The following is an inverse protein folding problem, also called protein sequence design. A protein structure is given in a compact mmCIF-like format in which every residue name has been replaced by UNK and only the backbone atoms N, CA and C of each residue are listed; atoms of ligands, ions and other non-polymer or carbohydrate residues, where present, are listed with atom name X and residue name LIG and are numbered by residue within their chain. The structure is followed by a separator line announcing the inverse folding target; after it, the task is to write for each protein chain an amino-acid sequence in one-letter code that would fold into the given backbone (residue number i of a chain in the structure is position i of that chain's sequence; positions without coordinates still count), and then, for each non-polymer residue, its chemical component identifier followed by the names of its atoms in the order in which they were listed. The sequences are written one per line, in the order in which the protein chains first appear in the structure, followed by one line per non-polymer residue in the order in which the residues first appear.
data_IF_010411756751
#
_entry.id   IF_010411756751
#
_cell.length_a   1.000
_cell.length_b   1.000
_cell.length_c   1.000
_cell.angle_alpha   90.00
_cell.angle_beta   90.00
_cell.angle_gamma   90.00
#
_symmetry.space_group_name_H-M   'P 1'
#
loop_
_entity.id
_entity.type
_entity.pdbx_description
1 polymer ?
#
# COMPACT_ATOMS: atom_id res chain seq x y z
N UNK A 1 20.60 12.27 8.44
CA UNK A 1 19.60 11.64 7.99
C UNK A 1 18.60 11.29 8.69
N UNK A 2 17.53 11.84 8.63
CA UNK A 2 16.00 12.00 9.56
C UNK A 2 15.52 10.67 9.50
N UNK A 3 15.67 9.96 10.68
CA UNK A 3 14.99 8.22 11.26
C UNK A 3 13.96 8.95 11.29
N UNK A 4 12.93 9.05 10.38
CA UNK A 4 11.50 9.21 10.48
C UNK A 4 10.74 7.76 11.11
N UNK A 5 9.96 7.96 12.37
CA UNK A 5 9.38 7.29 13.18
C UNK A 5 8.15 6.52 13.17
N UNK A 6 7.64 6.73 12.18
CA UNK A 6 5.79 6.74 11.88
C UNK A 6 6.07 5.62 11.75
N UNK A 7 4.99 4.47 12.34
CA UNK A 7 4.98 2.75 12.30
C UNK A 7 3.53 2.72 11.51
N UNK A 8 2.66 3.97 11.57
CA UNK A 8 1.23 3.65 11.49
C UNK A 8 0.96 4.89 10.48
N UNK A 9 0.18 4.82 9.31
CA UNK A 9 -0.06 5.93 8.74
C UNK A 9 -1.87 5.75 8.18
N UNK A 10 -2.02 6.85 8.70
CA UNK A 10 -3.50 6.27 7.86
C UNK A 10 -3.95 7.97 7.00
N UNK A 11 -4.41 7.48 5.68
CA UNK A 11 -5.01 8.62 4.55
C UNK A 11 -6.74 7.83 4.16
N UNK A 12 -7.27 7.59 5.27
CA UNK A 12 -8.54 7.33 4.87
C UNK A 12 -9.51 8.70 4.74
N UNK A 13 -10.49 8.55 3.64
CA UNK A 13 -11.63 9.47 3.40
C UNK A 13 -10.66 11.06 2.83
N UNK A 14 -9.86 11.02 2.40
CA UNK A 14 -9.19 11.95 1.93
C UNK A 14 -9.71 12.42 0.32
N UNK A 15 -10.28 11.39 -0.51
CA UNK A 15 -10.76 11.68 -1.36
C UNK A 15 -9.42 11.56 -2.62
N UNK A 16 -8.70 10.71 -2.11
CA UNK A 16 -7.22 10.92 -2.80
C UNK A 16 -7.46 9.80 -4.30
N UNK A 17 -6.60 9.98 -5.27
CA UNK A 17 -7.26 9.45 -6.45
C UNK A 17 -5.75 9.00 -6.55
N UNK A 18 -4.95 9.02 -6.20
CA UNK A 18 -3.73 8.10 -6.39
C UNK A 18 -2.78 8.05 -4.77
N UNK A 19 -1.98 6.85 -4.57
CA UNK A 19 -1.11 6.97 -3.29
C UNK A 19 0.05 8.18 -3.72
N UNK A 20 0.07 8.50 -2.59
CA UNK A 20 0.99 9.65 -2.87
C UNK A 20 2.67 9.19 -2.86
N UNK A 21 3.19 10.12 -3.76
CA UNK A 21 5.06 9.95 -4.60
C UNK A 21 6.01 10.01 -3.23
N UNK A 22 5.19 11.06 -2.07
CA UNK A 22 6.89 11.38 -1.06
C UNK A 22 6.66 10.30 0.18
N UNK A 23 6.25 8.96 0.07
CA UNK A 23 6.43 7.75 1.24
C UNK A 23 7.87 7.67 1.00
N UNK A 24 8.59 7.93 0.60
CA UNK A 24 9.96 7.32 0.27
C UNK A 24 10.90 8.00 1.45
N UNK A 25 10.42 8.70 2.80
CA UNK A 25 11.17 8.82 3.64
C UNK A 25 10.37 8.14 5.46
N UNK A 26 9.25 7.24 4.47
CA UNK A 26 8.81 6.50 5.62
C UNK A 26 9.08 5.23 5.96
N UNK A 27 10.36 4.95 6.05
CA UNK A 27 10.92 3.62 6.23
C UNK A 27 10.64 2.60 7.14
N UNK A 28 10.89 3.20 8.77
CA UNK A 28 9.85 2.75 9.89
C UNK A 28 8.71 1.90 9.31
N UNK A 29 7.66 2.52 8.68
CA UNK A 29 6.41 2.21 8.33
C UNK A 29 5.94 0.49 8.34
N UNK A 30 5.09 0.34 9.07
CA UNK A 30 4.42 -1.12 9.44
C UNK A 30 3.07 -1.33 8.81
N UNK A 31 2.14 -0.04 8.98
CA UNK A 31 0.85 -0.09 8.47
C UNK A 31 0.47 0.94 7.63
N UNK A 32 0.09 1.07 6.19
CA UNK A 32 -0.81 1.78 5.65
C UNK A 32 -2.34 1.79 5.48
N UNK A 33 -2.85 2.47 5.43
CA UNK A 33 -4.60 2.55 5.55
C UNK A 33 -5.03 3.45 5.04
N UNK A 34 -5.63 3.41 3.72
CA UNK A 34 -6.24 3.89 2.73
C UNK A 34 -7.70 3.77 2.27
N UNK A 35 -8.51 3.77 3.61
CA UNK A 35 -9.65 3.37 3.44
C UNK A 35 -10.79 4.72 2.72
N UNK A 36 -11.82 4.33 2.37
CA UNK A 36 -12.99 5.24 1.13
C UNK A 36 -11.92 6.57 0.58
N UNK A 37 -11.01 5.98 -0.69
CA UNK A 37 -10.44 6.89 -1.26
C UNK A 37 -10.95 6.78 -2.70
N UNK A 38 -10.07 7.15 -3.93
CA UNK A 38 -11.17 7.07 -5.10
C UNK A 38 -9.77 6.27 -6.15
N UNK A 39 -8.52 5.91 -5.64
CA UNK A 39 -7.22 5.12 -5.89
C UNK A 39 -7.82 4.17 -6.94
N UNK A 40 -6.67 4.59 -8.21
CA UNK A 40 -7.53 3.67 -9.43
C UNK A 40 -6.35 2.49 -9.59
N UNK A 41 -4.52 3.02 -8.77
CA UNK A 41 -3.34 1.92 -8.99
C UNK A 41 -2.71 1.90 -7.74
N UNK A 42 -2.54 0.75 -7.20
CA UNK A 42 -1.66 0.56 -6.32
C UNK A 42 0.05 0.78 -7.32
N UNK A 43 0.46 1.86 -6.91
CA UNK A 43 1.86 2.32 -6.92
C UNK A 43 2.76 3.23 -6.03
N UNK A 44 4.14 3.01 -6.21
CA UNK A 44 4.98 4.44 -5.12
C UNK A 44 4.96 3.76 -3.97
N UNK A 45 4.76 2.66 -3.83
CA UNK A 45 5.03 1.87 -2.48
C UNK A 45 6.43 0.98 -2.17
N UNK A 46 7.17 1.00 -2.99
CA UNK A 46 8.32 0.49 -3.41
C UNK A 46 9.78 0.44 -2.19
N UNK A 47 9.51 1.73 -1.48
CA UNK A 47 10.49 2.32 -0.38
C UNK A 47 9.83 1.52 0.78
N UNK A 48 9.17 1.01 1.28
CA UNK A 48 7.77 0.75 2.23
C UNK A 48 8.42 -1.04 2.17
N UNK A 49 9.83 -1.72 2.53
CA UNK A 49 10.36 -2.60 2.70
C UNK A 49 10.09 -3.51 3.78
N UNK A 50 9.54 -2.53 5.09
CA UNK A 50 9.50 -3.05 6.96
C UNK A 50 7.68 -3.27 6.61
N UNK A 51 6.81 -2.60 5.49
CA UNK A 51 5.17 -2.30 5.73
C UNK A 51 4.86 -3.77 5.89
N UNK A 52 4.23 -4.19 6.99
CA UNK A 52 3.33 -5.77 7.21
C UNK A 52 2.37 -5.66 6.91
N UNK A 53 1.25 -4.31 6.92
CA UNK A 53 -0.10 -4.31 6.85
C UNK A 53 -0.33 -3.15 5.56
N UNK A 54 -0.70 -3.45 4.97
CA UNK A 54 -2.07 -2.59 3.90
C UNK A 54 -3.09 -2.84 3.15
N UNK A 55 -3.74 -1.77 3.79
CA UNK A 55 -5.52 -1.85 4.05
C UNK A 55 -5.53 -0.65 2.77
N UNK A 56 -6.34 -1.04 1.76
CA UNK A 56 -6.68 -0.01 0.90
C UNK A 56 -8.46 -0.44 0.49
N UNK A 57 -9.19 -0.26 1.27
CA UNK A 57 -10.74 -0.70 1.25
C UNK A 57 -11.51 0.39 0.63
N UNK A 58 -12.24 0.09 -0.06
CA UNK A 58 -13.02 1.27 -0.89
C UNK A 58 -12.55 1.62 -1.65
N UNK A 59 -12.29 1.43 -2.72
CA UNK A 59 -11.58 2.32 -3.55
C UNK A 59 -11.75 1.95 -5.33
N UNK A 60 -11.09 2.09 -6.41
CA UNK A 60 -11.30 2.15 -7.49
C UNK A 60 -9.88 1.77 -8.35
N UNK A 61 -9.49 0.42 -7.35
CA UNK A 61 -8.09 -0.09 -7.93
C UNK A 61 -8.13 -1.07 -9.06
N UNK A 62 -7.78 -0.85 -10.14
CA UNK A 62 -8.06 -1.99 -11.17
C UNK A 62 -6.61 -2.79 -11.88
N UNK A 63 -5.61 -2.27 -10.94
CA UNK A 63 -4.18 -2.36 -11.38
C UNK A 63 -3.26 -2.74 -10.17
N UNK A 64 -2.58 -3.60 -9.92
CA UNK A 64 -1.60 -3.76 -8.89
C UNK A 64 0.14 -3.87 -9.69
N UNK A 65 0.64 -2.64 -9.27
CA UNK A 65 2.09 -2.91 -9.50
C UNK A 65 2.78 -2.34 -8.40
N UNK A 66 4.29 -2.53 -8.61
CA UNK A 66 5.29 -2.75 -8.06
C UNK A 66 5.48 -2.36 -6.23
N UNK A 67 4.99 -3.95 -6.20
CA UNK A 67 4.64 -3.60 -4.65
C UNK A 67 5.43 -5.44 -4.33
N UNK A 68 6.20 -5.75 -5.46
CA UNK A 68 7.22 -6.70 -5.15
C UNK A 68 8.45 -6.42 -4.42
N UNK A 69 8.54 -5.52 -3.89
CA UNK A 69 9.82 -5.11 -3.26
C UNK A 69 9.16 -4.94 -1.61
N UNK A 70 7.42 -5.12 -0.89
CA UNK A 70 7.26 -5.38 0.05
C UNK A 70 7.06 -6.58 0.55
N UNK A 71 8.37 -6.96 1.15
CA UNK A 71 9.04 -8.22 1.23
C UNK A 71 8.33 -8.81 2.78
N UNK A 72 8.62 -7.95 3.76
CA UNK A 72 7.39 -7.80 4.84
C UNK A 72 6.30 -7.95 5.13
N UNK A 73 5.38 -8.06 3.66
CA UNK A 73 3.55 -7.93 3.74
C UNK A 73 3.35 -9.22 4.19
N UNK A 74 2.75 -8.67 5.21
CA UNK A 74 2.15 -10.31 5.66
C UNK A 74 0.36 -10.30 5.12
N UNK A 75 0.17 -8.68 5.30
CA UNK A 75 -1.59 -8.85 4.97
C UNK A 75 -2.09 -7.57 4.25
N UNK A 76 -2.40 -7.64 2.90
CA UNK A 76 -3.14 -6.91 1.74
C UNK A 76 -4.52 -7.56 1.59
N UNK A 77 -5.43 -6.18 2.09
CA UNK A 77 -6.72 -6.22 2.02
C UNK A 77 -7.29 -5.06 0.84
N UNK A 78 -8.25 -5.24 0.06
CA UNK A 78 -8.23 -5.02 -1.33
C UNK A 78 -9.43 -4.81 -1.66
N UNK A 79 -10.60 -5.26 -0.13
CA UNK A 79 -12.12 -5.04 -0.35
C UNK A 79 -12.71 -4.40 -1.16
N UNK A 80 -13.86 -4.22 -1.38
CA UNK A 80 -14.88 -3.45 -2.14
C UNK A 80 -13.77 -2.03 -3.36
N UNK A 81 -12.64 -3.34 -4.77
CA UNK A 81 -11.97 -2.20 -5.39
C UNK A 81 -12.89 -2.66 -6.78
N UNK A 82 -11.91 -2.52 -7.93
CA UNK A 82 -12.51 -2.72 -9.09
C UNK A 82 -11.65 -3.62 -9.75
N UNK A 83 -10.81 -4.64 -9.19
CA UNK A 83 -9.31 -5.57 -9.51
C UNK A 83 -10.56 -6.97 -10.21
N UNK A 84 -10.33 -7.34 -11.53
CA UNK A 84 -9.99 -8.00 -12.58
C UNK A 84 -9.21 -9.17 -12.40
N UNK A 85 -8.21 -8.88 -12.17
CA UNK A 85 -6.88 -9.93 -12.57
C UNK A 85 -5.96 -9.79 -11.21
N UNK A 86 -5.77 -10.74 -10.44
CA UNK A 86 -4.95 -10.52 -9.64
C UNK A 86 -3.36 -11.21 -9.81
N UNK A 87 -2.48 -10.07 -9.93
CA UNK A 87 -0.97 -10.18 -10.60
C UNK A 87 -0.24 -9.22 -9.73
N UNK A 88 1.20 -9.29 -9.92
CA UNK A 88 2.27 -8.75 -9.64
C UNK A 88 2.00 -8.95 -8.10
N UNK A 89 1.73 -9.76 -7.35
CA UNK A 89 2.13 -10.55 -6.33
C UNK A 89 3.05 -11.36 -5.92
N UNK A 90 3.76 -11.38 -7.32
CA UNK A 90 5.42 -12.35 -6.99
C UNK A 90 6.57 -11.24 -6.06
N UNK A 91 6.97 -12.55 -5.39
CA UNK A 91 8.42 -11.92 -4.48
C UNK A 91 7.72 -11.53 -2.68
N UNK A 92 6.30 -11.57 -2.78
CA UNK A 92 5.57 -11.22 -1.63
C UNK A 92 5.76 -13.04 -0.86
N UNK A 93 6.99 -13.08 -0.27
CA UNK A 93 6.96 -14.57 0.15
C UNK A 93 5.85 -14.64 1.47
N UNK A 94 5.89 -13.46 2.65
CA UNK A 94 4.97 -13.85 3.55
C UNK A 94 3.89 -13.11 3.79
N UNK A 95 3.29 -12.75 2.59
CA UNK A 95 1.91 -12.74 2.09
C UNK A 95 0.83 -13.69 2.15
N UNK A 96 -0.13 -13.65 2.93
CA UNK A 96 -1.31 -15.06 3.68
C UNK A 96 -2.44 -14.89 2.85
#
# INVERSE_FOLDING_TARGET
MIINKIVRLDLSDKLLTSIPKDLSYLFSLQRLIMVRNQIKRIKNLSYLSNLIELCIIDNRIKYIENIESLSSLEDLSLINNKIKVIEGLEGLENLQ
#
